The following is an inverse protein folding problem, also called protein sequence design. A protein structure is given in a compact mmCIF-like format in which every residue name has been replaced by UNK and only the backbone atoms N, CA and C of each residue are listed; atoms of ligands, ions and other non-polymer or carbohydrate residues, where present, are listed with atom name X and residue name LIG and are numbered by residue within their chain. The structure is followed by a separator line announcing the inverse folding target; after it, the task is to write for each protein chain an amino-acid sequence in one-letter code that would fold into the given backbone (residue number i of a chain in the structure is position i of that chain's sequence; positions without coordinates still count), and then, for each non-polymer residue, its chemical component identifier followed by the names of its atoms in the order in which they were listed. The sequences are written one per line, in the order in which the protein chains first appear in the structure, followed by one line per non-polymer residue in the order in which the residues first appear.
data_IF_599893405700
#
_entry.id   IF_599893405700
#
_cell.length_a   1.000
_cell.length_b   1.000
_cell.length_c   1.000
_cell.angle_alpha   90.00
_cell.angle_beta   90.00
_cell.angle_gamma   90.00
#
_symmetry.space_group_name_H-M   'P 1'
#
loop_
_entity.id
_entity.type
_entity.pdbx_description
1 polymer ?
#
# COMPACT_ATOMS: atom_id res chain seq x y z
N UNK A 1 -27.04 -0.15 -1.63
CA UNK A 1 -26.06 -0.45 0.02
C UNK A 1 -25.60 -1.86 -0.48
N UNK A 2 -24.87 -2.10 -1.50
CA UNK A 2 -23.96 -3.34 -1.61
C UNK A 2 -23.31 -3.80 -2.91
N UNK A 3 -22.19 -3.30 -2.53
CA UNK A 3 -20.97 -3.55 -3.82
C UNK A 3 -19.85 -4.78 -3.11
N UNK A 4 -20.18 -5.56 -3.29
CA UNK A 4 -20.16 -6.80 -4.12
C UNK A 4 -19.26 -7.50 -3.43
N UNK A 5 -19.55 -8.79 -2.44
CA UNK A 5 -18.98 -10.04 -1.72
C UNK A 5 -18.51 -10.68 -3.66
N UNK A 6 -17.49 -9.87 -3.93
CA UNK A 6 -16.69 -11.11 -5.01
C UNK A 6 -14.58 -10.96 -4.88
N UNK A 7 -13.91 -11.77 -4.28
CA UNK A 7 -12.63 -11.51 -4.28
C UNK A 7 -11.79 -10.41 -4.91
N UNK A 8 -11.94 -9.50 -4.31
CA UNK A 8 -11.49 -7.48 -4.79
C UNK A 8 -9.65 -8.06 -3.98
N UNK A 9 -8.65 -7.65 -5.07
CA UNK A 9 -7.20 -7.96 -4.80
C UNK A 9 -6.98 -6.56 -3.79
N UNK A 10 -6.87 -6.90 -2.65
CA UNK A 10 -6.60 -6.21 -1.37
C UNK A 10 -4.95 -5.69 -1.65
N UNK A 11 -5.08 -4.12 -1.61
CA UNK A 11 -3.79 -3.58 -2.02
C UNK A 11 -2.97 -3.06 -0.03
N UNK A 12 -2.26 -2.95 -0.11
CA UNK A 12 -1.73 -1.70 0.90
C UNK A 12 -0.89 -0.98 0.99
N UNK A 13 -0.76 0.50 0.60
CA UNK A 13 0.19 1.46 0.45
C UNK A 13 0.86 1.38 1.53
N UNK A 14 2.08 1.60 1.97
CA UNK A 14 2.90 1.97 2.81
C UNK A 14 3.75 3.17 2.31
N UNK A 15 3.87 4.18 3.09
CA UNK A 15 4.75 5.14 2.73
C UNK A 15 6.47 5.40 3.29
N UNK A 16 6.97 5.49 2.90
CA UNK A 16 8.20 5.15 3.65
C UNK A 16 8.64 6.68 5.09
N UNK A 17 8.36 7.68 4.19
CA UNK A 17 7.96 8.84 5.30
C UNK A 17 6.75 9.53 4.88
N UNK A 18 6.70 10.66 6.01
CA UNK A 18 5.48 11.67 6.02
C UNK A 18 5.71 12.19 4.87
N UNK A 19 6.61 12.70 4.10
CA UNK A 19 6.74 13.43 3.18
C UNK A 19 6.53 12.43 1.87
N UNK A 20 6.43 11.08 2.02
CA UNK A 20 5.73 10.57 0.88
C UNK A 20 4.32 9.96 0.88
N UNK A 21 3.28 11.09 1.99
CA UNK A 21 2.42 10.39 2.37
C UNK A 21 1.22 11.18 0.80
N UNK A 22 1.71 12.28 0.47
CA UNK A 22 0.87 13.10 -0.51
C UNK A 22 0.55 12.02 -1.66
N UNK A 23 2.03 11.17 -2.70
CA UNK A 23 2.03 10.41 -3.29
C UNK A 23 1.71 9.06 -3.04
N UNK A 24 1.33 8.68 -1.68
CA UNK A 24 0.54 7.10 -1.09
C UNK A 24 -0.76 7.82 -1.48
N UNK A 25 -0.89 8.85 -1.05
CA UNK A 25 -2.15 9.23 -1.09
C UNK A 25 -3.00 8.97 -2.86
N UNK A 26 -2.07 9.75 -3.62
CA UNK A 26 -2.15 9.89 -5.09
C UNK A 26 -2.65 8.09 -5.60
N UNK A 27 -1.54 7.47 -5.51
CA UNK A 27 -1.77 6.32 -5.92
C UNK A 27 -2.74 5.42 -5.36
N UNK A 28 -3.15 5.32 -3.93
CA UNK A 28 -4.48 5.15 -3.45
C UNK A 28 -5.73 5.34 -4.19
N UNK A 29 -5.82 6.46 -4.40
CA UNK A 29 -7.26 7.36 -5.41
C UNK A 29 -7.03 6.45 -6.74
N UNK A 30 -5.82 6.58 -7.87
CA UNK A 30 -5.75 5.71 -8.79
C UNK A 30 -6.20 4.07 -8.81
N UNK A 31 -5.66 3.58 -7.58
CA UNK A 31 -6.06 2.03 -7.64
C UNK A 31 -7.81 1.58 -7.20
N UNK A 32 -8.09 2.67 -6.47
CA UNK A 32 -9.47 2.66 -6.17
C UNK A 32 -10.48 3.10 -6.99
N UNK A 33 -10.14 3.85 -8.59
CA UNK A 33 -10.66 4.40 -9.41
C UNK A 33 -10.95 3.01 -10.29
N UNK A 34 -9.34 1.96 -10.06
CA UNK A 34 -9.59 1.28 -11.09
C UNK A 34 -9.98 -0.24 -9.96
N UNK A 35 -11.13 -0.21 -9.22
CA UNK A 35 -12.11 -1.06 -8.44
C UNK A 35 -11.21 -1.88 -7.47
N UNK A 36 -10.00 -1.98 -6.90
CA UNK A 36 -9.45 -2.14 -5.99
C UNK A 36 -9.60 -2.03 -4.94
N UNK A 37 -9.26 -2.92 -3.74
CA UNK A 37 -9.35 -2.67 -2.35
C UNK A 37 -8.38 -2.37 -1.79
N UNK A 38 -8.09 -0.86 -1.56
CA UNK A 38 -6.69 -0.12 -1.20
C UNK A 38 -6.85 0.57 -0.07
N UNK A 39 -5.65 -0.19 1.26
CA UNK A 39 -5.36 0.89 2.01
C UNK A 39 -4.31 1.68 2.41
N UNK A 40 -4.22 2.68 2.83
CA UNK A 40 -3.31 3.56 2.78
C UNK A 40 -2.63 3.48 4.37
N UNK A 41 -1.60 3.55 4.81
CA UNK A 41 -0.87 3.79 5.97
C UNK A 41 -0.61 4.82 6.12
N UNK A 42 -1.00 5.96 6.23
CA UNK A 42 -0.59 7.71 6.39
C UNK A 42 0.00 7.71 7.74
N UNK A 43 -0.03 7.29 8.70
CA UNK A 43 0.29 7.45 9.76
C UNK A 43 1.31 7.41 10.25
N UNK A 44 2.77 6.56 8.96
CA UNK A 44 3.74 6.58 9.34
C UNK A 44 4.70 6.14 10.85
N UNK A 45 3.30 5.27 11.98
CA UNK A 45 3.66 5.09 13.28
C UNK A 45 4.08 3.98 13.15
N UNK A 46 6.04 3.73 13.24
CA UNK A 46 6.94 2.78 13.93
C UNK A 46 8.00 2.23 12.74
N UNK A 47 8.10 1.03 13.02
CA UNK A 47 9.48 1.44 11.70
C UNK A 47 8.58 0.64 10.14
N UNK A 48 9.48 0.92 9.35
CA UNK A 48 8.63 0.46 8.18
C UNK A 48 8.86 -1.02 7.86
N UNK A 49 9.71 -2.08 8.47
CA UNK A 49 9.65 -2.73 8.70
C UNK A 49 8.45 -3.68 9.48
N UNK A 50 7.83 -3.06 10.87
CA UNK A 50 6.42 -3.46 11.42
C UNK A 50 5.40 -3.08 10.94
N UNK A 51 5.24 -2.40 9.88
CA UNK A 51 4.19 -2.15 9.42
C UNK A 51 4.11 -3.00 7.72
N UNK A 52 5.25 -3.40 7.33
CA UNK A 52 5.17 -4.31 5.95
C UNK A 52 4.57 -5.53 6.96
N UNK A 53 5.27 -5.73 8.15
CA UNK A 53 4.71 -6.90 8.74
C UNK A 53 3.24 -7.35 9.17
N UNK A 54 2.84 -6.38 9.50
CA UNK A 54 1.26 -5.84 10.13
C UNK A 54 0.25 -6.64 8.24
N UNK A 55 0.76 -5.54 7.48
CA UNK A 55 0.37 -5.49 6.18
C UNK A 55 0.17 -7.31 5.86
N UNK A 56 1.22 -7.63 5.76
CA UNK A 56 1.36 -9.20 5.52
C UNK A 56 0.63 -10.04 6.49
N UNK A 57 0.62 -10.22 7.61
CA UNK A 57 -0.09 -10.17 8.87
C UNK A 57 -1.93 -10.32 8.34
N UNK A 58 -2.04 -9.27 8.06
CA UNK A 58 -3.61 -8.85 7.63
C UNK A 58 -3.70 -9.24 6.05
N UNK A 59 -3.22 -10.47 5.75
CA UNK A 59 -2.75 -11.07 4.27
C UNK A 59 -4.04 -10.54 2.81
N UNK A 60 -3.45 -9.19 2.85
CA UNK A 60 -3.04 -8.57 1.89
C UNK A 60 -2.55 -9.17 0.61
N UNK A 61 -2.87 -9.14 -0.80
CA UNK A 61 -2.19 -9.60 -2.12
C UNK A 61 -1.41 -8.97 -2.48
N UNK A 62 -1.16 -7.71 -2.63
CA UNK A 62 -0.28 -6.81 -2.71
C UNK A 62 0.56 -5.27 -1.59
N UNK A 63 1.69 -5.55 -1.16
CA UNK A 63 2.58 -4.23 -0.40
C UNK A 63 2.98 -3.49 -1.64
N UNK A 64 2.31 -2.09 -1.61
CA UNK A 64 3.44 -1.03 -2.22
C UNK A 64 3.89 -0.16 -1.46
N UNK A 65 5.53 -0.23 -1.59
CA UNK A 65 6.09 0.46 -0.63
C UNK A 65 6.73 1.47 -1.58
N UNK A 66 6.47 3.17 -0.85
CA UNK A 66 6.37 4.33 -1.46
C UNK A 66 7.42 5.10 -0.73
N UNK A 67 8.51 5.58 -1.24
CA UNK A 67 9.61 6.51 -0.88
C UNK A 67 9.50 7.52 -1.86
N UNK A 68 10.68 8.75 -1.29
CA UNK A 68 10.97 9.55 -2.36
C UNK A 68 11.70 9.30 -3.56
N UNK A 69 12.52 8.23 -3.62
CA UNK A 69 12.49 7.69 -4.72
C UNK A 69 11.07 7.38 -5.52
N UNK A 70 10.98 6.55 -5.42
CA UNK A 70 9.53 5.67 -5.84
C UNK A 70 8.67 7.31 -6.65
N UNK A 71 8.28 8.14 -5.35
CA UNK A 71 7.68 9.32 -6.01
C UNK A 71 8.28 10.35 -7.45
N UNK A 72 9.32 10.74 -6.74
CA UNK A 72 10.48 11.04 -7.96
C UNK A 72 10.79 10.35 -9.44
N UNK A 73 10.17 9.36 -9.27
CA UNK A 73 10.53 8.13 -10.79
C UNK A 73 9.13 8.17 -11.25
N UNK A 74 8.00 8.69 -10.23
CA UNK A 74 6.54 7.59 -10.76
C UNK A 74 6.58 6.30 -10.86
N UNK A 75 7.62 5.74 -9.85
CA UNK A 75 7.24 3.99 -9.38
C UNK A 75 6.81 3.80 -8.36
N UNK A 76 7.19 2.10 -8.11
CA UNK A 76 6.48 1.89 -6.69
C UNK A 76 7.30 0.58 -6.80
N UNK A 77 7.36 0.39 -5.05
CA UNK A 77 8.07 -0.66 -4.97
C UNK A 77 6.88 -2.31 -4.77
N UNK A 78 6.57 -3.17 -5.15
CA UNK A 78 5.73 -3.68 -5.36
C UNK A 78 6.44 -5.02 -4.13
N UNK A 79 5.70 -5.42 -2.84
CA UNK A 79 5.73 -6.75 -2.48
C UNK A 79 5.20 -7.36 -2.12
N UNK A 80 4.95 -9.34 -2.48
CA UNK A 80 4.28 -10.02 -2.24
C UNK A 80 4.28 -10.68 -0.74
N UNK A 81 3.33 -11.50 -0.29
CA UNK A 81 3.44 -12.36 1.09
C UNK A 81 4.25 -13.51 1.51
N UNK A 82 4.84 -13.38 -0.24
CA UNK A 82 6.03 -14.56 0.18
C UNK A 82 7.52 -13.61 0.69
N UNK A 83 7.63 -12.62 1.10
CA UNK A 83 8.61 -11.86 1.13
C UNK A 83 9.36 -12.45 2.91
N UNK A 84 10.15 -13.37 2.77
CA UNK A 84 11.00 -13.49 4.00
C UNK A 84 12.07 -12.53 4.11
N UNK A 85 11.13 -11.33 5.19
CA UNK A 85 12.61 -10.82 5.62
C UNK A 85 13.50 -11.34 7.09
#
# INVERSE_FOLDING_TARGET
MCKTMLTRLYVVVIPVSVVSIPYAQMIQHQLAEADYEVRADLTCVGSLNRRIKNAIITKCNFILVVGMNEAANGTVNVRTRNDIV
#
